data_IF_311030565588
#
_entry.id   IF_311030565588
#
_cell.length_a   1.000
_cell.length_b   1.000
_cell.length_c   1.000
_cell.angle_alpha   90.00
_cell.angle_beta   90.00
_cell.angle_gamma   90.00
#
_symmetry.space_group_name_H-M   'P 1'
#
loop_
_entity.id
_entity.type
_entity.pdbx_description
1 polymer ?
#
# COMPACT_ATOMS: atom_id res chain seq x y z
N UNK A 1 -6.14 32.18 -45.93
CA UNK A 1 -5.26 31.61 -45.28
C UNK A 1 -5.56 30.33 -44.13
N UNK A 2 -4.92 29.05 -44.66
CA UNK A 2 -5.80 28.04 -43.93
C UNK A 2 -5.00 27.79 -42.39
N UNK A 3 -5.90 27.69 -41.31
CA UNK A 3 -5.22 27.63 -39.68
C UNK A 3 -4.89 26.03 -40.21
N UNK A 4 -3.60 25.47 -40.21
CA UNK A 4 -3.06 24.33 -39.94
C UNK A 4 -3.42 23.57 -38.49
N UNK A 5 -4.45 23.03 -38.27
CA UNK A 5 -5.03 22.42 -37.10
C UNK A 5 -3.45 21.35 -36.63
N UNK A 6 -2.53 21.70 -35.61
CA UNK A 6 -1.87 21.14 -34.66
C UNK A 6 -2.58 19.58 -34.42
N UNK A 7 -1.84 18.75 -35.23
CA UNK A 7 -2.77 17.24 -34.45
C UNK A 7 -2.48 17.17 -32.93
N UNK A 8 -2.79 16.71 -32.35
CA UNK A 8 -3.26 16.43 -30.27
C UNK A 8 -2.50 15.06 -30.96
N UNK A 9 -1.28 14.63 -30.66
CA UNK A 9 -0.35 13.39 -30.49
C UNK A 9 -1.61 12.70 -29.18
N UNK A 10 -1.89 11.19 -30.22
CA UNK A 10 -2.61 10.53 -29.33
C UNK A 10 -2.15 9.66 -28.11
N UNK A 11 -2.67 10.25 -27.39
CA UNK A 11 -2.26 9.55 -25.40
C UNK A 11 -1.79 8.34 -25.84
N UNK A 12 -0.62 8.13 -25.28
CA UNK A 12 -0.04 7.01 -25.25
C UNK A 12 0.02 6.20 -24.43
N UNK A 13 -1.28 5.33 -23.97
CA UNK A 13 -1.53 4.07 -22.82
C UNK A 13 -0.52 3.05 -22.91
N UNK A 14 -0.09 3.27 -21.53
CA UNK A 14 0.84 1.89 -21.21
C UNK A 14 -0.39 0.95 -20.07
N UNK A 15 -0.34 -0.09 -20.96
CA UNK A 15 -1.33 -1.32 -20.01
C UNK A 15 0.04 -1.86 -19.68
N UNK A 16 -0.08 -2.34 -18.28
CA UNK A 16 1.07 -3.71 -17.40
C UNK A 16 -0.37 -4.36 -17.34
N UNK A 17 -0.42 -5.46 -17.53
CA UNK A 17 -0.46 -7.08 -17.30
C UNK A 17 -0.52 -7.72 -16.07
N UNK A 18 -1.16 -8.62 -15.40
CA UNK A 18 -0.71 -9.16 -14.42
C UNK A 18 0.47 -10.16 -14.29
N UNK A 19 0.30 -10.59 -15.62
CA UNK A 19 1.70 -11.20 -16.05
C UNK A 19 3.12 -11.00 -17.13
N UNK A 20 2.22 -9.20 -17.04
CA UNK A 20 3.96 -8.75 -17.51
C UNK A 20 4.53 -7.53 -15.91
N UNK A 21 3.93 -8.21 -15.18
CA UNK A 21 4.23 -7.16 -13.81
C UNK A 21 5.66 -7.83 -13.46
N UNK A 22 6.71 -7.19 -13.03
CA UNK A 22 8.02 -7.22 -12.12
C UNK A 22 7.68 -8.66 -11.54
N UNK A 23 8.54 -9.94 -11.20
CA UNK A 23 7.78 -10.80 -9.76
C UNK A 23 9.31 -10.73 -9.09
N UNK A 24 9.20 -11.14 -7.89
CA UNK A 24 10.23 -11.26 -6.97
C UNK A 24 9.49 -12.35 -5.99
N UNK A 25 10.21 -13.59 -5.82
CA UNK A 25 9.34 -14.85 -5.54
C UNK A 25 10.58 -15.46 -4.53
N UNK A 26 10.26 -15.64 -3.51
CA UNK A 26 11.49 -16.95 -2.44
C UNK A 26 10.36 -17.88 -2.15
N UNK A 27 10.48 -18.51 -0.95
CA UNK A 27 9.97 -19.17 -0.09
C UNK A 27 9.00 -18.62 0.34
N UNK A 28 8.80 -17.23 0.78
CA UNK A 28 8.28 -16.86 2.31
C UNK A 28 7.38 -16.03 1.46
N UNK A 29 7.25 -15.31 0.33
CA UNK A 29 6.84 -14.33 -0.71
C UNK A 29 6.72 -14.52 -2.17
N UNK A 30 5.74 -14.56 -2.23
CA UNK A 30 5.72 -14.20 -3.90
C UNK A 30 4.91 -12.86 -4.37
N UNK A 31 5.89 -11.97 -4.53
CA UNK A 31 5.19 -10.60 -5.30
C UNK A 31 5.38 -10.15 -6.42
N UNK A 32 4.15 -9.51 -6.66
CA UNK A 32 3.89 -9.05 -7.80
C UNK A 32 3.75 -7.41 -8.26
N UNK A 33 5.12 -7.04 -8.40
CA UNK A 33 5.06 -5.65 -8.81
C UNK A 33 4.97 -4.89 -9.78
N UNK A 34 3.77 -3.80 -9.73
CA UNK A 34 3.80 -2.96 -11.17
C UNK A 34 4.85 -1.98 -11.63
N UNK A 35 6.05 -1.24 -10.21
CA UNK A 35 6.59 -0.87 -10.39
C UNK A 35 8.00 -1.55 -9.46
N UNK A 36 9.18 -1.47 -10.04
CA UNK A 36 10.54 -1.87 -9.22
C UNK A 36 10.31 -1.60 -7.80
N UNK A 37 10.15 -2.71 -6.53
CA UNK A 37 10.33 -2.56 -5.48
C UNK A 37 11.28 -3.28 -4.58
N UNK A 38 11.90 -3.87 -5.45
CA UNK A 38 12.79 -4.69 -5.07
C UNK A 38 14.44 -4.73 -5.75
N UNK A 39 15.50 -4.86 -4.68
CA UNK A 39 16.52 -4.54 -5.23
C UNK A 39 17.11 -3.02 -4.85
N UNK A 40 18.14 -2.70 -6.10
CA UNK A 40 18.14 -1.42 -6.04
C UNK A 40 18.02 -0.36 -7.17
N UNK A 41 17.26 0.68 -7.15
CA UNK A 41 16.10 0.85 -8.38
C UNK A 41 15.76 2.39 -7.69
N UNK A 42 15.70 3.55 -9.01
CA UNK A 42 14.81 4.51 -8.60
C UNK A 42 13.75 4.89 -8.58
N UNK A 43 13.48 5.04 -6.82
CA UNK A 43 11.87 4.95 -6.75
C UNK A 43 10.96 5.73 -7.44
N UNK A 44 11.77 7.24 -7.44
CA UNK A 44 11.02 8.53 -8.17
C UNK A 44 11.14 8.60 -10.04
N UNK A 45 11.82 7.83 -10.26
CA UNK A 45 11.93 7.88 -11.56
C UNK A 45 11.22 6.62 -12.18
N UNK A 46 10.79 5.73 -11.70
CA UNK A 46 9.68 4.59 -11.93
C UNK A 46 8.37 4.68 -11.15
N UNK A 47 8.00 6.02 -11.10
CA UNK A 47 6.74 5.99 -9.92
C UNK A 47 5.66 6.48 -11.36
N UNK A 48 4.44 6.08 -10.75
CA UNK A 48 2.77 6.72 -12.08
C UNK A 48 2.63 8.13 -10.98
N UNK A 49 3.09 8.99 -11.36
CA UNK A 49 2.48 10.02 -10.48
C UNK A 49 2.94 10.17 -9.28
N UNK A 50 2.07 10.23 -8.45
CA UNK A 50 2.70 10.07 -6.58
C UNK A 50 2.57 8.83 -6.27
N UNK A 51 2.26 7.61 -7.24
CA UNK A 51 2.36 6.10 -6.47
C UNK A 51 3.27 5.62 -7.24
N UNK A 52 4.18 5.45 -6.31
CA UNK A 52 5.79 4.55 -6.07
C UNK A 52 5.78 3.08 -6.05
N UNK A 53 5.11 2.53 -5.03
CA UNK A 53 4.96 1.10 -5.09
C UNK A 53 3.63 0.61 -5.35
N UNK A 54 3.11 -0.30 -5.94
CA UNK A 54 2.08 -0.95 -6.16
C UNK A 54 2.20 -2.50 -6.48
N UNK A 55 2.31 -3.40 -5.36
CA UNK A 55 2.64 -4.53 -4.47
C UNK A 55 1.34 -5.51 -4.58
N UNK A 56 1.27 -6.80 -5.58
CA UNK A 56 -0.07 -7.81 -5.36
C UNK A 56 1.51 -9.21 -4.28
N UNK A 57 1.29 -9.23 -3.38
CA UNK A 57 2.07 -10.03 -2.41
C UNK A 57 0.86 -11.37 -1.93
N UNK A 58 1.77 -12.28 -2.13
CA UNK A 58 1.06 -13.36 -1.65
C UNK A 58 2.16 -13.91 -0.37
N UNK A 59 1.77 -13.67 0.75
CA UNK A 59 2.87 -14.05 1.67
C UNK A 59 2.41 -15.76 2.52
N UNK A 60 3.48 -16.48 2.76
CA UNK A 60 3.25 -17.65 3.17
C UNK A 60 2.74 -18.06 4.72
N UNK A 61 2.45 -18.62 5.08
CA UNK A 61 1.88 -19.26 6.86
C UNK A 61 3.19 -18.94 7.42
N UNK A 62 3.13 -17.99 8.48
CA UNK A 62 4.06 -17.82 9.48
C UNK A 62 5.43 -16.47 8.86
N UNK A 63 5.03 -16.31 7.73
CA UNK A 63 6.18 -15.23 7.26
C UNK A 63 5.94 -14.16 6.69
N UNK A 64 6.76 -13.01 6.16
CA UNK A 64 5.97 -11.77 6.35
C UNK A 64 7.35 -10.87 6.24
N UNK A 65 7.44 -9.70 6.58
CA UNK A 65 8.47 -8.74 6.70
C UNK A 65 8.50 -8.41 8.35
N UNK A 66 9.95 -9.12 8.81
CA UNK A 66 10.44 -8.73 10.17
C UNK A 66 10.44 -6.76 10.28
N UNK A 67 10.67 -6.26 11.70
CA UNK A 67 10.59 -5.17 11.79
C UNK A 67 11.58 -4.61 11.18
N UNK A 68 11.28 -3.23 10.28
CA UNK A 68 12.04 -2.36 9.21
C UNK A 68 11.37 -1.17 9.71
N UNK A 69 12.11 -0.16 8.70
CA UNK A 69 12.01 1.31 8.95
C UNK A 69 11.45 2.04 7.49
N UNK A 70 10.22 2.96 7.79
CA UNK A 70 9.89 3.56 7.12
C UNK A 70 9.91 5.19 7.29
N UNK A 71 10.13 6.78 6.69
CA UNK A 71 10.16 7.79 6.82
C UNK A 71 10.19 8.24 5.06
N UNK A 72 8.65 9.29 5.70
CA UNK A 72 8.38 10.48 4.94
C UNK A 72 7.51 10.14 3.67
N UNK A 73 6.88 9.27 3.87
CA UNK A 73 6.00 8.21 3.58
C UNK A 73 4.79 7.25 3.80
N UNK A 74 4.00 7.37 2.95
CA UNK A 74 2.31 6.99 3.27
C UNK A 74 2.29 5.48 2.97
N UNK A 75 1.44 4.37 3.54
CA UNK A 75 1.36 3.15 3.18
C UNK A 75 0.35 2.79 3.33
N UNK A 76 -0.31 2.27 2.17
CA UNK A 76 -1.73 1.56 2.33
C UNK A 76 -1.96 0.47 1.77
N UNK A 77 -2.26 -0.67 2.92
CA UNK A 77 -2.52 -2.19 2.49
C UNK A 77 -3.68 -2.46 3.06
N UNK A 78 -4.12 -3.00 1.68
CA UNK A 78 -5.49 -3.86 1.44
C UNK A 78 -5.62 -4.87 1.67
N UNK A 79 -6.24 -5.78 2.94
CA UNK A 79 -6.18 -7.01 3.13
C UNK A 79 -7.38 -8.03 1.86
N UNK A 80 -6.72 -8.46 0.64
CA UNK A 80 -7.56 -9.70 -0.03
C UNK A 80 -8.03 -10.79 0.86
N UNK A 81 -7.19 -12.07 0.95
CA UNK A 81 -7.37 -12.69 1.69
C UNK A 81 -6.59 -12.79 2.82
N UNK A 82 -6.87 -13.66 3.90
CA UNK A 82 -6.06 -14.49 5.00
C UNK A 82 -6.25 -13.27 6.02
N UNK A 83 -4.89 -13.40 7.31
CA UNK A 83 -4.85 -12.08 7.98
C UNK A 83 -3.24 -11.67 8.16
N UNK A 84 -3.56 -10.40 8.04
CA UNK A 84 -2.28 -9.55 8.44
C UNK A 84 -2.02 -9.17 10.03
N UNK A 85 -1.06 -9.38 10.68
CA UNK A 85 -0.42 -8.93 11.50
C UNK A 85 0.81 -7.78 11.78
N UNK A 86 -0.31 -6.95 11.81
CA UNK A 86 0.84 -5.65 12.00
C UNK A 86 1.39 -5.19 13.55
N UNK A 87 2.08 -4.98 13.42
CA UNK A 87 3.08 -4.09 14.54
C UNK A 87 3.91 -3.07 14.36
N UNK A 88 3.98 -1.98 14.96
CA UNK A 88 4.71 -0.69 15.15
C UNK A 88 5.22 -0.19 16.14
N UNK A 89 6.37 0.38 16.20
CA UNK A 89 6.81 1.57 17.51
C UNK A 89 6.30 2.81 17.78
N UNK A 90 5.25 2.88 17.13
CA UNK A 90 4.56 4.62 17.32
C UNK A 90 5.91 5.50 17.45
N UNK A 91 7.03 4.76 16.16
CA UNK A 91 7.68 6.17 16.26
C UNK A 91 8.77 6.83 17.39
N UNK A 92 8.72 6.02 18.66
CA UNK A 92 9.77 6.24 19.36
C UNK A 92 10.54 5.19 19.44
N UNK A 93 11.81 5.40 19.25
CA UNK A 93 12.73 4.51 19.54
C UNK A 93 12.77 4.08 20.53
N UNK A 94 12.95 1.99 20.98
CA UNK A 94 12.80 1.86 22.27
C UNK A 94 11.91 1.50 23.03
N UNK A 95 10.43 2.25 22.63
CA UNK A 95 9.21 2.19 22.56
C UNK A 95 8.40 1.35 22.54
N UNK A 96 7.92 0.20 23.93
CA UNK A 96 6.58 -0.30 24.00
C UNK A 96 5.05 -0.20 23.32
N UNK A 97 5.11 1.46 23.00
CA UNK A 97 4.12 2.36 23.10
C UNK A 97 3.36 2.06 21.60
N UNK A 98 3.47 1.33 20.73
CA UNK A 98 3.45 1.26 19.00
C UNK A 98 1.51 0.40 19.16
N UNK A 99 1.63 0.42 18.14
CA UNK A 99 -0.10 -0.32 17.36
C UNK A 99 0.76 -1.89 17.47
N UNK A 100 -0.89 -2.71 17.76
CA UNK A 100 -0.50 -4.02 17.07
C UNK A 100 -1.99 -4.37 16.66
N UNK A 101 -1.89 -5.10 16.08
CA UNK A 101 -3.47 -5.50 15.12
C UNK A 101 -3.12 -6.32 13.95
N UNK A 102 -4.92 -7.32 14.03
CA UNK A 102 -5.11 -8.20 12.95
C UNK A 102 -5.73 -7.93 12.31
N UNK A 103 -5.32 -7.36 10.65
CA UNK A 103 -6.45 -7.40 9.83
C UNK A 103 -6.96 -8.33 9.24
N UNK A 104 -7.99 -8.38 8.35
CA UNK A 104 -8.90 -9.11 7.71
C UNK A 104 -9.32 -9.05 6.58
N UNK A 105 -9.84 -10.01 5.67
CA UNK A 105 -10.37 -9.58 4.34
C UNK A 105 -11.59 -8.43 4.58
N UNK A 106 -10.89 -7.63 3.72
CA UNK A 106 -11.61 -6.22 3.14
C UNK A 106 -11.22 -5.00 4.34
N UNK A 107 -10.76 -5.42 5.45
CA UNK A 107 -9.91 -4.10 6.02
C UNK A 107 -9.01 -3.74 5.01
N UNK A 108 -8.73 -2.38 5.19
CA UNK A 108 -7.39 -1.58 4.75
C UNK A 108 -6.50 -0.95 6.18
N UNK A 109 -5.30 -0.57 6.47
CA UNK A 109 -4.60 0.18 6.77
C UNK A 109 -4.18 1.32 6.25
N UNK A 110 -3.21 2.21 6.69
CA UNK A 110 -3.00 3.47 6.57
C UNK A 110 -1.84 3.62 7.56
N UNK A 111 -0.64 3.20 7.55
CA UNK A 111 0.45 3.83 8.09
C UNK A 111 1.35 5.19 7.59
N UNK A 112 1.28 6.48 7.94
CA UNK A 112 1.67 7.67 7.53
C UNK A 112 3.25 7.63 8.68
N UNK A 113 4.43 7.53 7.59
CA UNK A 113 5.85 7.06 8.37
C UNK A 113 6.22 7.73 9.14
N UNK A 114 5.78 9.48 8.16
CA UNK A 114 6.56 11.11 9.05
C UNK A 114 7.69 10.69 9.06
N UNK A 115 8.42 11.36 10.17
CA UNK A 115 9.84 11.62 10.18
C UNK A 115 10.45 10.00 10.73
N UNK A 116 9.54 9.15 10.85
CA UNK A 116 10.62 8.02 11.41
C UNK A 116 9.40 6.57 11.90
N UNK A 117 8.97 5.68 11.54
CA UNK A 117 7.90 4.26 11.85
C UNK A 117 8.88 3.26 11.57
N UNK A 118 9.51 2.21 12.71
CA UNK A 118 9.09 1.16 12.47
C UNK A 118 8.12 0.16 12.49
N UNK A 119 7.95 -0.89 11.88
CA UNK A 119 6.92 -2.02 11.86
C UNK A 119 7.59 -3.01 11.20
N UNK A 120 6.40 -4.32 11.52
CA UNK A 120 6.36 -5.45 10.60
C UNK A 120 5.03 -5.98 10.35
N UNK A 121 4.97 -6.75 9.11
CA UNK A 121 3.80 -6.99 8.48
C UNK A 121 4.12 -8.33 8.27
N UNK A 122 3.40 -9.45 9.06
CA UNK A 122 3.52 -10.66 9.17
C UNK A 122 2.23 -11.20 8.76
N UNK A 123 1.97 -12.71 8.63
CA UNK A 123 1.14 -13.12 8.13
C UNK A 123 0.05 -14.21 9.79
N UNK A 124 -0.55 -13.85 9.66
CA UNK A 124 -1.43 -14.20 10.90
C UNK A 124 -1.82 -15.72 11.53
N UNK A 125 -1.41 -16.15 10.54
CA UNK A 125 -1.64 -18.10 10.55
C UNK A 125 -0.39 -18.43 10.47
N UNK A 126 -0.05 -19.39 10.90
CA UNK A 126 0.90 -19.98 11.57
C UNK A 126 1.05 -20.83 10.46
N UNK A 127 2.47 -21.53 10.68
CA UNK A 127 2.83 -22.97 9.44
C UNK A 127 1.85 -24.06 9.80
N UNK A 128 1.43 -24.73 10.76
CA UNK A 128 0.64 -25.75 10.88
C UNK A 128 -0.92 -25.19 10.36
N UNK A 129 -1.15 -24.01 10.70
CA UNK A 129 -2.54 -23.41 9.67
C UNK A 129 -2.57 -23.47 8.18
N UNK A 130 -1.01 -23.49 7.92
CA UNK A 130 -1.19 -23.45 5.81
C UNK A 130 -2.15 -22.60 5.21
N UNK A 131 -2.31 -21.74 6.15
CA UNK A 131 -3.23 -20.60 5.16
C UNK A 131 -2.49 -18.95 4.87
N UNK A 132 -2.65 -18.62 3.16
CA UNK A 132 -1.92 -17.58 3.27
C UNK A 132 -2.47 -16.14 3.46
N UNK A 133 -1.64 -15.46 3.47
CA UNK A 133 -2.36 -13.87 3.01
C UNK A 133 -1.69 -13.00 1.63
N UNK A 134 -2.89 -13.01 1.14
CA UNK A 134 -2.92 -11.61 0.43
C UNK A 134 -3.42 -10.31 0.55
N UNK A 135 -2.35 -8.84 0.50
CA UNK A 135 -2.62 -7.83 0.07
C UNK A 135 -2.49 -7.08 -0.92
N UNK A 136 -2.85 -6.05 -1.10
CA UNK A 136 -2.35 -5.00 -2.54
C UNK A 136 -1.62 -3.67 -1.23
N UNK A 137 -0.45 -3.41 -1.48
CA UNK A 137 0.23 -2.56 -1.04
C UNK A 137 0.72 -1.44 -1.45
N UNK A 138 0.39 -0.32 -1.15
CA UNK A 138 0.56 1.03 -2.02
C UNK A 138 1.00 1.93 -1.33
N UNK A 139 2.48 2.60 -1.97
CA UNK A 139 3.20 3.98 -1.36
C UNK A 139 2.90 5.02 -1.98
N UNK A 140 3.09 5.79 -1.59
CA UNK A 140 2.69 7.00 -1.68
C UNK A 140 3.93 8.27 -0.86
N UNK A 141 4.35 9.29 -1.39
CA UNK A 141 5.23 10.64 -0.67
C UNK A 141 3.94 11.30 0.19
N UNK A 142 4.89 11.67 1.38
CA UNK A 142 4.19 12.35 2.07
C UNK A 142 4.70 13.72 1.84
N UNK A 143 3.24 14.84 1.50
CA UNK A 143 3.25 16.48 1.20
C UNK A 143 4.09 16.90 2.56
N UNK A 144 4.48 16.48 4.16
CA UNK A 144 4.85 17.02 4.69
C UNK A 144 5.98 15.80 5.32
N UNK A 145 7.26 16.85 5.74
CA UNK A 145 8.10 15.78 5.41
C UNK A 145 8.66 15.98 7.61
N UNK A 146 9.09 15.06 7.83
CA UNK A 146 9.17 15.03 8.94
C UNK A 146 7.96 14.86 10.16
N UNK A 147 7.11 14.81 9.83
CA UNK A 147 5.08 15.03 10.58
C UNK A 147 5.92 14.03 11.66
N UNK A 148 4.58 13.92 12.86
CA UNK A 148 4.85 13.05 13.75
C UNK A 148 3.82 11.23 12.79
N UNK A 149 4.84 10.29 12.96
CA UNK A 149 3.82 9.21 12.74
C UNK A 149 2.50 8.97 12.76
N UNK A 150 1.85 8.18 11.95
CA UNK A 150 0.55 8.05 12.41
C UNK A 150 0.17 6.27 11.67
N UNK A 151 -0.89 5.95 12.37
CA UNK A 151 -1.42 4.70 11.87
C UNK A 151 -3.31 4.44 12.45
N UNK A 152 -3.83 4.13 11.44
CA UNK A 152 -4.97 3.61 10.88
C UNK A 152 -5.42 2.99 10.44
N UNK A 153 -6.68 2.25 10.77
CA UNK A 153 -7.33 1.20 10.44
C UNK A 153 -8.89 0.94 9.90
N UNK A 154 -9.46 0.12 8.90
CA UNK A 154 -10.65 0.41 8.88
C UNK A 154 -11.30 -0.79 8.27
N UNK A 155 -12.59 -1.25 8.24
CA UNK A 155 -13.57 -2.29 7.76
C UNK A 155 -14.21 -1.79 7.20
N UNK A 156 -13.85 -2.27 5.23
CA UNK A 156 -14.66 -1.74 4.31
C UNK A 156 -15.59 -2.79 4.27
N UNK A 157 -15.96 -3.64 4.75
CA UNK A 157 -16.71 -4.94 4.28
C UNK A 157 -18.30 -4.19 4.17
N UNK A 158 -18.94 -3.74 4.75
CA UNK A 158 -20.43 -3.27 4.40
C UNK A 158 -20.30 -2.31 3.16
N UNK A 159 -19.52 -1.21 3.11
CA UNK A 159 -19.65 -0.63 1.90
C UNK A 159 -18.92 -1.15 0.28
N UNK A 160 -18.19 -2.36 0.72
CA UNK A 160 -17.73 -3.64 -0.57
C UNK A 160 -19.14 -4.15 -1.46
N UNK A 161 -20.22 -3.86 -0.43
CA UNK A 161 -21.28 -4.56 -0.88
C UNK A 161 -22.16 -4.01 -1.99
N UNK A 162 -21.29 -3.07 -2.12
CA UNK A 162 -22.28 -2.04 -3.24
C UNK A 162 -21.88 -2.63 -4.52
N UNK A 163 -21.06 -3.12 -4.73
CA UNK A 163 -20.47 -3.47 -6.02
C UNK A 163 -19.90 -2.48 -6.90
N UNK A 164 -19.90 -1.09 -6.33
CA UNK A 164 -19.03 0.03 -6.68
C UNK A 164 -18.06 0.37 -5.95
N UNK A 165 -16.80 1.31 -6.75
CA UNK A 165 -15.85 1.82 -6.18
C UNK A 165 -16.36 2.57 -5.26
N UNK A 166 -15.51 2.21 -3.83
CA UNK A 166 -15.52 3.12 -2.59
C UNK A 166 -13.90 3.78 -2.63
N UNK A 167 -13.67 4.91 -1.88
CA UNK A 167 -12.78 5.50 -1.49
C UNK A 167 -12.15 4.93 0.03
N UNK A 168 -11.07 4.18 -0.11
CA UNK A 168 -10.47 3.75 0.79
C UNK A 168 -9.28 4.53 1.53
N UNK A 169 -8.53 5.62 1.07
CA UNK A 169 -7.88 6.41 1.39
C UNK A 169 -7.76 7.40 0.70
N UNK A 170 -7.55 9.11 1.25
CA UNK A 170 -7.26 10.09 0.35
C UNK A 170 -6.66 11.06 1.13
N UNK A 171 -6.10 12.05 -0.15
CA UNK A 171 -5.55 12.94 0.36
C UNK A 171 -6.39 14.30 0.72
N UNK A 172 -7.47 13.92 0.30
CA UNK A 172 -8.84 14.98 0.25
C UNK A 172 -9.85 14.98 1.54
N UNK A 173 -9.60 15.87 2.87
CA UNK A 173 -10.27 15.53 4.45
C UNK A 173 -12.03 15.26 4.23
N UNK A 174 -12.06 14.04 5.00
CA UNK A 174 -13.41 13.40 4.46
C UNK A 174 -13.84 13.04 3.63
N UNK A 175 -12.84 12.86 2.42
CA UNK A 175 -13.63 11.48 0.68
C UNK A 175 -13.24 10.49 1.37
N UNK A 176 -12.59 9.97 2.51
CA UNK A 176 -12.31 8.32 2.47
C UNK A 176 -12.15 7.99 3.92
N UNK A 177 -12.48 7.29 4.46
CA UNK A 177 -12.00 6.49 6.33
C UNK A 177 -10.78 6.68 6.70
N UNK A 178 -10.02 6.83 5.67
CA UNK A 178 -8.42 6.57 6.22
C UNK A 178 -8.17 8.30 5.59
N UNK A 179 -7.22 8.82 6.43
CA UNK A 179 -6.69 9.86 5.67
C UNK A 179 -5.05 10.04 5.38
N UNK A 180 -4.82 10.19 3.79
CA UNK A 180 -3.46 9.89 3.83
C UNK A 180 -2.80 11.52 3.88
N UNK A 181 -1.65 11.28 3.79
CA UNK A 181 -0.74 13.17 4.16
C UNK A 181 -0.22 13.40 2.25
N UNK A 182 -0.87 12.77 1.42
CA UNK A 182 -0.66 12.97 -0.02
C UNK A 182 -1.96 13.67 -0.55
N UNK A 183 -1.84 14.97 -0.40
CA UNK A 183 -2.62 15.90 -1.43
C UNK A 183 -3.05 15.45 -2.60
N UNK A 184 -4.60 15.27 -3.32
CA UNK A 184 -4.82 14.77 -4.44
C UNK A 184 -4.57 13.28 -4.92
N UNK A 185 -4.32 12.50 -4.09
CA UNK A 185 -4.23 11.20 -4.30
C UNK A 185 -5.49 10.41 -3.56
N UNK A 186 -6.36 9.59 -4.04
CA UNK A 186 -7.32 8.76 -3.64
C UNK A 186 -6.91 7.40 -4.00
N UNK A 187 -7.30 6.52 -3.00
CA UNK A 187 -7.11 4.92 -3.47
C UNK A 187 -8.71 4.94 -3.64
N UNK A 188 -8.99 4.35 -4.58
CA UNK A 188 -10.62 3.39 -4.51
C UNK A 188 -10.36 1.76 -5.04
N UNK A 189 -11.74 1.31 -3.91
CA UNK A 189 -11.67 -0.11 -4.27
C UNK A 189 -13.03 -0.77 -4.65
N UNK A 190 -12.70 -1.86 -4.69
CA UNK A 190 -14.41 -2.19 -5.20
C UNK A 190 -13.90 -3.87 -5.01
N UNK A 191 -15.41 -4.69 -5.27
CA UNK A 191 -15.10 -6.55 -5.10
C UNK A 191 -15.98 -6.93 -6.03
#
# INVERSE_FOLDING_TARGET
>A
MGKKKTPMTALEVRIIRADERSTWRDSALLSRQSFPATGSFDLEGNAFGLLMVHNDDIVAPGEGFDMHQHNDVELVTWIMTGRLRHRDDGGMEGSAAGTASILTPGMAQRVSAGRRIRHSELNASGYLDGKKLRVIQAWLPSDEIGAAPTHDETDLNDELTAGTLIPVASGTPGMAPLTIGTSGATLWAGR
#
